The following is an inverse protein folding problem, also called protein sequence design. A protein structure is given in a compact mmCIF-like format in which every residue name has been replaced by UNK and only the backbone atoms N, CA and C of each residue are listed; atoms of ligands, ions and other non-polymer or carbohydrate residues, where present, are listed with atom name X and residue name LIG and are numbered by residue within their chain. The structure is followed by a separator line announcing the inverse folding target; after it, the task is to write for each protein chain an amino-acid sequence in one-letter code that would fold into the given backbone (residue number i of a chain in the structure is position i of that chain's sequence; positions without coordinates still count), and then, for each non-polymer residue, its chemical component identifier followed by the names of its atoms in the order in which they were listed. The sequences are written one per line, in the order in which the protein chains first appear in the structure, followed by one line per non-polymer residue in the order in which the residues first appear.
data_IF_309681514126
#
_entry.id   IF_309681514126
#
_cell.length_a   1.000
_cell.length_b   1.000
_cell.length_c   1.000
_cell.angle_alpha   90.00
_cell.angle_beta   90.00
_cell.angle_gamma   90.00
#
_symmetry.space_group_name_H-M   'P 1'
#
loop_
_entity.id
_entity.type
_entity.pdbx_description
1 polymer ?
#
# COMPACT_ATOMS: atom_id res chain seq x y z
N UNK A 1 0.27 10.03 19.30
CA UNK A 1 1.50 9.25 20.58
C UNK A 1 1.35 7.69 19.99
N UNK A 2 2.84 7.63 20.30
CA UNK A 2 3.08 6.16 19.90
C UNK A 2 1.72 4.94 20.59
N UNK A 3 1.48 5.10 21.84
CA UNK A 3 0.29 4.44 22.38
C UNK A 3 -0.85 4.58 21.07
N UNK A 4 -0.95 5.84 20.81
CA UNK A 4 -2.28 5.78 20.53
C UNK A 4 -2.50 5.47 18.78
N UNK A 5 -1.25 5.47 17.83
CA UNK A 5 -0.60 4.91 16.71
C UNK A 5 -0.96 3.06 16.62
N UNK A 6 -0.12 2.79 18.42
CA UNK A 6 0.27 1.06 18.18
C UNK A 6 -1.30 0.60 18.64
N UNK A 7 -2.26 1.37 19.25
CA UNK A 7 -3.74 1.16 19.29
C UNK A 7 -4.46 0.70 17.71
N UNK A 8 -4.46 2.10 16.95
CA UNK A 8 -4.88 2.30 15.68
C UNK A 8 -4.46 0.91 14.76
N UNK A 9 -3.34 0.66 15.15
CA UNK A 9 -2.16 -0.64 14.25
C UNK A 9 -3.20 -1.71 14.83
N UNK A 10 -3.09 -2.33 15.97
CA UNK A 10 -3.57 -3.07 16.65
C UNK A 10 -4.81 -3.49 16.37
N UNK A 11 -5.91 -2.80 16.74
CA UNK A 11 -7.17 -2.76 15.96
C UNK A 11 -7.18 -2.74 14.42
N UNK A 12 -6.74 -1.85 13.33
CA UNK A 12 -6.35 -2.94 12.27
C UNK A 12 -6.78 -4.01 11.40
N UNK A 13 -4.96 -4.54 12.45
CA UNK A 13 -5.00 -6.22 11.60
C UNK A 13 -5.94 -7.14 12.48
N UNK A 14 -6.60 -6.70 13.88
CA UNK A 14 -7.30 -7.42 13.78
C UNK A 14 -8.72 -7.48 13.37
N UNK A 15 -9.23 -6.72 12.34
CA UNK A 15 -10.36 -6.02 11.51
C UNK A 15 -10.43 -6.74 10.15
N UNK A 16 -11.05 -6.65 9.53
CA UNK A 16 -11.79 -6.61 7.94
C UNK A 16 -10.96 -5.36 7.47
N UNK A 17 -10.89 -4.89 6.54
CA UNK A 17 -10.76 -3.92 5.84
C UNK A 17 -12.01 -2.90 5.84
N UNK A 18 -13.05 -3.66 5.38
CA UNK A 18 -14.64 -3.40 5.13
C UNK A 18 -15.01 -2.61 6.87
N UNK A 19 -15.21 -3.46 8.14
CA UNK A 19 -14.62 -3.10 9.29
C UNK A 19 -14.14 -1.78 9.58
N UNK A 20 -13.12 -1.75 9.09
CA UNK A 20 -11.93 -0.71 9.39
C UNK A 20 -12.68 1.08 8.89
N UNK A 21 -12.74 0.64 7.46
CA UNK A 21 -13.61 1.79 6.88
C UNK A 21 -14.80 2.28 7.38
N UNK A 22 -15.32 1.42 7.37
CA UNK A 22 -16.57 1.50 8.08
C UNK A 22 -16.89 2.17 9.47
N UNK A 23 -15.91 1.99 10.49
CA UNK A 23 -15.04 2.55 11.58
C UNK A 23 -14.86 4.23 11.17
N UNK A 24 -13.94 4.17 10.17
CA UNK A 24 -13.40 5.74 9.43
C UNK A 24 -14.47 6.38 9.60
N UNK A 25 -15.10 5.58 8.53
CA UNK A 25 -16.62 7.01 8.20
C UNK A 25 -17.19 7.20 9.06
N UNK A 26 -17.71 6.57 10.32
CA UNK A 26 -18.44 6.87 11.31
C UNK A 26 -17.55 7.81 12.58
N UNK A 27 -16.32 7.88 12.32
CA UNK A 27 -15.18 8.45 12.97
C UNK A 27 -13.88 9.17 12.26
N UNK A 28 -14.35 10.11 11.22
CA UNK A 28 -13.49 10.73 10.43
C UNK A 28 -11.97 11.22 11.30
N UNK A 29 -12.39 11.99 12.42
CA UNK A 29 -11.46 12.81 13.51
C UNK A 29 -10.59 11.64 13.72
N UNK A 30 -10.66 10.57 14.05
CA UNK A 30 -9.56 9.35 14.22
C UNK A 30 -8.72 9.01 13.25
N UNK A 31 -9.15 8.76 12.08
CA UNK A 31 -8.52 8.63 10.97
C UNK A 31 -7.60 10.32 10.71
N UNK A 32 -8.53 11.41 10.59
CA UNK A 32 -7.23 12.45 10.18
C UNK A 32 -6.10 12.56 11.48
N UNK A 33 -6.62 12.23 12.68
CA UNK A 33 -5.73 12.14 13.70
C UNK A 33 -3.93 11.19 13.74
N UNK A 34 -4.78 9.76 13.44
CA UNK A 34 -3.92 8.50 12.99
C UNK A 34 -3.08 9.81 11.98
N UNK A 35 -2.95 9.98 10.44
CA UNK A 35 -2.33 10.72 9.52
C UNK A 35 -1.35 11.19 10.23
N UNK A 36 -2.41 12.63 11.26
CA UNK A 36 -1.03 13.34 11.25
C UNK A 36 0.10 12.69 12.49
N UNK A 37 -0.32 12.03 13.35
CA UNK A 37 0.69 11.06 14.39
C UNK A 37 1.78 10.74 13.22
N UNK A 38 1.29 9.93 12.40
CA UNK A 38 1.89 9.18 11.64
C UNK A 38 3.11 9.93 11.18
N UNK A 39 2.49 11.44 9.90
CA UNK A 39 3.21 11.87 9.91
C UNK A 39 4.50 12.90 10.46
N UNK A 40 4.50 12.80 11.77
CA UNK A 40 5.17 13.76 12.67
C UNK A 40 6.56 12.38 13.07
N UNK A 41 5.50 10.82 13.10
CA UNK A 41 6.67 9.81 13.43
C UNK A 41 7.42 9.51 12.10
N UNK A 42 7.37 9.75 10.95
CA UNK A 42 8.24 9.53 9.86
C UNK A 42 9.45 10.68 10.10
N UNK A 43 9.00 11.73 10.77
CA UNK A 43 10.51 12.40 10.84
C UNK A 43 11.34 12.11 11.75
N UNK A 44 11.58 11.02 12.11
CA UNK A 44 11.87 10.25 13.04
C UNK A 44 13.07 9.13 11.84
N UNK A 45 12.35 8.72 11.22
CA UNK A 45 12.79 7.60 10.49
C UNK A 45 14.03 7.94 8.98
N UNK A 46 15.24 7.21 8.84
CA UNK A 46 16.29 7.68 8.44
C UNK A 46 15.78 8.25 7.06
N UNK A 47 14.31 7.56 5.96
CA UNK A 47 14.01 7.25 5.05
C UNK A 47 12.45 7.25 4.85
N UNK A 48 11.91 7.92 4.40
CA UNK A 48 10.51 7.81 3.93
C UNK A 48 10.70 6.86 2.92
N UNK A 49 9.64 5.28 3.11
CA UNK A 49 9.93 4.24 1.73
C UNK A 49 9.03 4.82 0.69
N UNK A 50 8.13 5.72 0.75
CA UNK A 50 7.80 6.12 -0.59
C UNK A 50 8.30 6.82 -1.43
N UNK A 51 9.61 7.69 -0.95
CA UNK A 51 10.59 7.75 -1.87
C UNK A 51 11.53 7.13 -2.45
N UNK A 52 11.40 6.03 -1.93
CA UNK A 52 12.17 4.66 -2.57
C UNK A 52 11.53 4.25 -3.65
N UNK A 53 10.34 3.78 -3.21
CA UNK A 53 9.04 3.56 -4.17
C UNK A 53 9.34 4.37 -5.35
N UNK A 54 8.83 5.57 -5.37
CA UNK A 54 9.51 6.21 -5.98
C UNK A 54 10.82 6.55 -7.35
N UNK A 55 11.72 6.10 -6.52
CA UNK A 55 12.88 5.99 -7.24
C UNK A 55 12.52 4.27 -8.05
N UNK A 56 12.45 3.45 -7.55
CA UNK A 56 12.06 2.02 -8.10
C UNK A 56 11.43 2.38 -9.50
N UNK A 57 10.01 3.37 -9.30
CA UNK A 57 9.39 3.44 -10.75
C UNK A 57 9.94 4.16 -11.77
N UNK A 58 10.80 5.15 -10.94
CA UNK A 58 11.33 6.14 -12.17
C UNK A 58 12.56 5.49 -12.57
N UNK A 59 12.91 4.13 -12.29
CA UNK A 59 14.02 3.91 -12.85
C UNK A 59 13.49 2.44 -14.12
N UNK A 60 12.09 2.44 -13.78
CA UNK A 60 11.75 1.55 -15.09
C UNK A 60 10.98 2.29 -16.51
N UNK A 61 10.64 1.40 -17.42
CA UNK A 61 10.66 2.22 -19.08
C UNK A 61 9.42 2.87 -18.66
N UNK A 62 9.15 4.06 -19.63
CA UNK A 62 8.41 4.85 -19.51
C UNK A 62 6.55 4.17 -19.86
N UNK A 63 6.32 2.76 -20.03
CA UNK A 63 5.37 1.91 -20.32
C UNK A 63 4.50 2.08 -18.97
N UNK A 64 5.51 2.37 -18.04
CA UNK A 64 4.59 1.86 -16.55
C UNK A 64 4.39 3.51 -15.79
N UNK A 65 3.18 3.95 -16.49
CA UNK A 65 2.95 5.58 -16.67
C UNK A 65 1.55 5.37 -15.20
N UNK A 66 1.03 4.47 -15.50
CA UNK A 66 -0.44 4.17 -14.58
C UNK A 66 -0.62 4.06 -13.42
N UNK A 67 -0.22 4.53 -12.25
CA UNK A 67 0.21 3.84 -11.04
C UNK A 67 -1.36 4.03 -9.99
N UNK A 68 -1.67 3.28 -9.22
CA UNK A 68 -2.71 3.28 -8.12
C UNK A 68 -1.62 3.39 -6.67
N UNK A 69 -1.97 3.80 -5.99
CA UNK A 69 -1.40 3.85 -4.71
C UNK A 69 -2.35 3.18 -3.82
N UNK A 70 -2.26 2.43 -2.99
CA UNK A 70 -3.23 1.53 -2.28
C UNK A 70 -3.22 1.87 -1.04
N UNK A 71 -3.97 2.42 -0.47
CA UNK A 71 -3.54 3.32 1.68
C UNK A 71 -2.21 4.80 1.20
N UNK A 72 -2.32 5.04 0.06
CA UNK A 72 -1.96 6.22 -0.29
C UNK A 72 -2.01 6.92 1.27
N UNK A 73 -2.67 7.14 1.79
CA UNK A 73 -2.23 8.44 3.32
C UNK A 73 -2.26 9.63 2.60
N UNK A 74 -1.15 10.89 2.55
CA UNK A 74 -1.41 11.74 2.29
C UNK A 74 -0.81 12.16 0.71
N UNK A 75 -1.33 10.74 0.31
CA UNK A 75 -0.89 10.65 -1.31
C UNK A 75 0.72 11.34 -2.25
N UNK A 76 1.66 11.31 -1.37
CA UNK A 76 2.86 11.78 -1.16
C UNK A 76 3.50 11.19 -2.70
N UNK A 77 3.09 10.09 -2.69
CA UNK A 77 3.74 9.02 -3.97
C UNK A 77 3.60 9.84 -5.25
N UNK A 78 2.34 10.67 -5.42
CA UNK A 78 1.85 11.51 -6.30
C UNK A 78 2.89 12.79 -6.96
N UNK A 79 3.58 13.01 -5.67
CA UNK A 79 4.42 14.39 -5.68
C UNK A 79 6.02 14.02 -6.13
N UNK A 80 6.37 12.51 -5.51
CA UNK A 80 7.38 12.78 -6.28
C UNK A 80 8.10 11.41 -7.34
N UNK A 81 7.09 11.01 -8.10
CA UNK A 81 6.92 10.51 -9.15
C UNK A 81 7.42 11.35 -10.37
N UNK A 82 8.17 10.86 -11.81
CA UNK A 82 8.72 12.00 -12.79
C UNK A 82 7.24 12.11 -13.27
N UNK A 83 7.28 12.84 -14.20
CA UNK A 83 6.62 13.74 -15.77
C UNK A 83 5.61 13.44 -16.37
N UNK A 84 5.64 11.78 -16.63
CA UNK A 84 4.62 11.38 -17.64
C UNK A 84 3.79 10.46 -16.73
N UNK A 85 3.85 10.32 -15.50
CA UNK A 85 3.19 8.84 -15.01
C UNK A 85 2.34 10.19 -13.78
N UNK A 86 1.06 9.24 -14.18
CA UNK A 86 -0.33 9.63 -13.31
C UNK A 86 -0.66 8.55 -11.76
N UNK A 87 -0.52 9.30 -10.76
CA UNK A 87 -0.91 8.06 -9.50
C UNK A 87 -1.68 8.65 -9.01
N UNK A 88 -2.85 7.83 -9.04
CA UNK A 88 -4.63 7.90 -7.94
C UNK A 88 -4.23 6.82 -7.08
N UNK A 89 -4.41 7.56 -6.12
CA UNK A 89 -4.46 7.30 -4.11
C UNK A 89 -5.70 6.72 -4.31
N UNK A 90 -5.75 5.54 -3.47
CA UNK A 90 -6.93 4.74 -3.08
C UNK A 90 -6.52 4.76 -1.06
N UNK A 91 -7.42 5.81 -0.15
CA UNK A 91 -7.31 5.05 1.01
C UNK A 91 -9.11 5.11 1.31
N UNK A 92 -9.17 5.33 2.68
CA UNK A 92 -10.55 4.95 3.04
C UNK A 92 -11.28 6.52 3.54
N UNK A 93 -10.72 7.55 3.29
CA UNK A 93 -10.91 9.00 2.72
C UNK A 93 -9.87 9.93 2.74
N UNK A 94 -10.24 11.15 2.43
CA UNK A 94 -9.54 11.91 2.07
C UNK A 94 -8.55 12.70 3.81
N UNK A 95 -7.20 12.80 3.42
CA UNK A 95 -6.86 12.93 5.08
C UNK A 95 -6.68 14.98 5.85
N UNK A 96 -6.85 15.72 3.91
CA UNK A 96 -7.47 16.82 4.31
C UNK A 96 -7.56 17.54 2.77
N UNK A 97 -8.43 18.75 3.24
CA UNK A 97 -8.97 19.49 1.53
C UNK A 97 -8.17 19.43 0.60
N UNK A 98 -6.79 19.53 0.99
CA UNK A 98 -5.86 19.52 -0.38
C UNK A 98 -5.58 18.24 -0.64
N UNK A 99 -5.82 17.23 -0.57
CA UNK A 99 -5.98 15.73 -0.89
C UNK A 99 -6.80 15.11 -1.41
N UNK A 100 -6.46 14.72 -2.75
CA UNK A 100 -7.25 14.14 -3.51
C UNK A 100 -6.99 12.57 -3.70
N UNK A 101 -8.23 11.98 -2.90
CA UNK A 101 -7.74 10.03 -3.03
C UNK A 101 -9.14 9.46 -3.40
N UNK A 102 -9.28 8.30 -3.84
CA UNK A 102 -10.48 7.43 -4.00
C UNK A 102 -11.32 7.31 -2.63
N UNK A 103 -12.18 7.13 -2.04
CA UNK A 103 -12.40 7.20 -0.77
C UNK A 103 -13.60 5.51 -0.42
N UNK A 104 -12.06 4.54 -0.72
CA UNK A 104 -12.98 3.79 -0.97
C UNK A 104 -11.99 2.26 0.29
N UNK A 105 -12.64 1.21 0.42
CA UNK A 105 -11.75 -0.17 0.88
C UNK A 105 -11.26 -0.40 -0.65
N UNK A 106 -10.52 -0.86 -0.44
CA UNK A 106 -9.32 -0.92 -1.15
C UNK A 106 -9.59 -2.85 -1.66
N UNK A 107 -10.02 -3.31 -0.62
CA UNK A 107 -10.30 -5.00 -1.18
C UNK A 107 -11.67 -5.10 -2.19
N UNK A 108 -11.78 -3.97 -2.29
CA UNK A 108 -13.31 -3.35 -3.74
C UNK A 108 -13.11 -2.26 -3.95
N UNK A 109 -12.80 -2.03 -5.41
CA UNK A 109 -13.06 -1.23 -6.14
C UNK A 109 -13.87 -2.01 -7.78
N UNK A 110 -14.36 -2.24 -7.31
CA UNK A 110 -15.51 -2.87 -8.52
C UNK A 110 -16.27 -1.85 -8.86
N UNK A 111 -16.39 -1.10 -9.97
CA UNK A 111 -17.26 0.15 -10.58
C UNK A 111 -16.38 1.30 -9.95
N UNK A 112 -14.95 1.67 -9.50
CA UNK A 112 -14.39 2.81 -9.13
C UNK A 112 -13.46 2.46 -9.96
N UNK A 113 -12.49 1.42 -9.77
CA UNK A 113 -11.43 1.11 -11.06
C UNK A 113 -11.71 -0.17 -12.11
N UNK A 114 -11.30 0.09 -13.38
CA UNK A 114 -11.91 -0.67 -14.49
C UNK A 114 -10.16 -1.85 -14.28
N UNK A 115 -10.94 -3.47 -14.65
CA UNK A 115 -9.87 -3.95 -14.73
C UNK A 115 -9.20 -3.39 -16.25
N UNK A 116 -7.44 -3.89 -15.73
CA UNK A 116 -6.48 -3.93 -16.71
C UNK A 116 -6.38 -2.43 -17.56
N UNK A 117 -6.46 -1.61 -15.93
CA UNK A 117 -6.45 -0.12 -16.32
C UNK A 117 -5.08 0.26 -15.41
N UNK A 118 -4.52 -0.19 -14.73
CA UNK A 118 -3.56 0.42 -14.22
C UNK A 118 -2.35 -0.42 -14.84
N UNK A 119 -0.69 0.14 -14.50
CA UNK A 119 0.59 -0.61 -14.99
C UNK A 119 1.26 -0.94 -13.55
N UNK A 120 0.98 -0.10 -12.38
CA UNK A 120 1.70 -0.85 -11.27
C UNK A 120 0.37 -0.33 -10.35
N UNK A 121 0.24 -1.29 -9.39
CA UNK A 121 0.06 -1.00 -8.04
C UNK A 121 0.95 -1.31 -6.91
N UNK A 122 0.88 0.00 -6.22
CA UNK A 122 1.66 -0.17 -4.95
C UNK A 122 0.98 -0.10 -3.45
N UNK A 123 1.50 -0.96 -2.36
CA UNK A 123 1.23 -0.96 -1.10
C UNK A 123 2.41 -0.85 -0.53
N UNK A 124 2.47 0.48 -0.20
CA UNK A 124 3.54 1.11 0.80
C UNK A 124 3.32 1.28 2.56
N UNK A 125 3.20 0.41 3.44
CA UNK A 125 2.90 0.26 4.62
C UNK A 125 1.26 0.13 4.65
N UNK A 126 0.44 -0.79 3.88
CA UNK A 126 -0.66 -0.25 3.84
C UNK A 126 -1.56 -1.64 4.08
N UNK A 127 -0.91 -3.30 4.06
CA UNK A 127 -1.52 -4.31 4.07
C UNK A 127 -2.07 -4.64 5.47
N UNK A 128 -2.82 -4.05 5.45
CA UNK A 128 -4.04 -3.86 7.03
C UNK A 128 -4.84 -4.88 7.34
N UNK A 129 -5.18 -5.52 8.21
CA UNK A 129 -6.41 -5.79 8.32
C UNK A 129 -6.14 -7.78 7.83
N UNK A 130 -7.39 -8.17 8.70
CA UNK A 130 -7.48 -10.03 8.38
C UNK A 130 -7.21 -10.68 6.97
N UNK A 131 -7.78 -9.92 6.18
CA UNK A 131 -7.85 -9.80 4.79
C UNK A 131 -7.15 -9.23 3.82
N UNK A 132 -6.13 -8.87 4.69
CA UNK A 132 -4.94 -8.31 3.18
C UNK A 132 -5.02 -9.03 1.89
N UNK A 133 -5.22 -10.27 2.26
CA UNK A 133 -4.76 -11.02 0.68
C UNK A 133 -5.66 -10.90 -0.59
N UNK A 134 -6.82 -10.30 0.06
CA UNK A 134 -8.05 -10.20 -1.11
C UNK A 134 -7.83 -8.34 -1.82
N UNK A 135 -6.83 -8.02 -0.83
CA UNK A 135 -6.21 -6.60 -1.74
C UNK A 135 -5.07 -7.23 -2.95
N UNK A 136 -4.48 -8.42 -2.98
CA UNK A 136 -3.64 -8.91 -4.63
C UNK A 136 -4.71 -9.41 -5.08
N UNK A 137 -5.70 -10.06 -4.47
CA UNK A 137 -6.76 -10.21 -5.61
C UNK A 137 -7.35 -9.28 -6.88
N UNK A 138 -7.91 -7.76 -5.91
CA UNK A 138 -7.92 -6.78 -6.20
C UNK A 138 -6.81 -5.70 -7.26
N UNK A 139 -6.15 -5.75 -6.79
CA UNK A 139 -4.55 -5.72 -7.40
C UNK A 139 -4.40 -6.07 -9.05
N UNK A 140 -4.95 -7.61 -8.97
CA UNK A 140 -4.61 -8.59 -9.83
C UNK A 140 -5.74 -7.71 -11.09
N UNK A 141 -6.89 -7.91 -10.57
CA UNK A 141 -7.79 -7.26 -11.47
C UNK A 141 -7.46 -6.15 -12.05
N UNK A 142 -7.22 -5.28 -11.33
CA UNK A 142 -6.61 -3.73 -11.95
C UNK A 142 -5.71 -3.66 -12.61
N UNK A 143 -4.45 -4.76 -12.26
CA UNK A 143 -3.16 -4.13 -13.19
C UNK A 143 -3.65 -4.88 -14.80
N UNK A 144 -3.03 -4.03 -15.52
CA UNK A 144 -3.17 -4.78 -17.11
C UNK A 144 -1.76 -5.72 -16.82
N UNK A 145 -1.88 -6.48 -18.31
CA UNK A 145 -0.98 -7.54 -18.47
C UNK A 145 0.29 -6.91 -18.35
N UNK A 146 1.31 -7.81 -17.81
CA UNK A 146 2.61 -7.52 -17.36
C UNK A 146 2.87 -6.12 -16.67
N UNK A 147 2.12 -5.60 -15.97
CA UNK A 147 1.71 -5.17 -14.78
C UNK A 147 2.58 -5.39 -13.41
N UNK A 148 3.04 -4.27 -12.81
CA UNK A 148 3.63 -4.51 -11.31
C UNK A 148 3.01 -3.94 -10.37
N UNK A 149 3.27 -4.84 -9.38
CA UNK A 149 2.67 -4.46 -8.16
C UNK A 149 4.42 -4.25 -6.91
N UNK A 150 4.33 -3.68 -6.04
CA UNK A 150 5.43 -3.15 -5.01
C UNK A 150 4.59 -2.67 -3.99
N UNK A 151 5.28 -3.69 -3.07
CA UNK A 151 5.17 -4.65 -1.62
C UNK A 151 6.09 -3.76 -0.38
N UNK A 152 5.53 -2.86 0.18
CA UNK A 152 6.85 -1.90 1.07
C UNK A 152 6.56 -2.41 2.52
N UNK A 153 6.58 -3.51 3.50
CA UNK A 153 6.41 -3.28 5.23
C UNK A 153 7.49 -3.25 5.86
N UNK A 154 7.46 -2.90 6.87
CA UNK A 154 8.71 -3.12 8.15
C UNK A 154 8.67 -4.89 8.22
N UNK A 155 10.16 -5.25 7.98
CA UNK A 155 10.96 -5.78 8.24
C UNK A 155 10.38 -7.12 9.50
N UNK A 156 10.14 -6.26 10.77
CA UNK A 156 9.51 -6.49 12.05
C UNK A 156 7.90 -7.54 11.79
N UNK A 157 7.07 -7.06 11.07
CA UNK A 157 5.92 -7.90 10.87
C UNK A 157 6.02 -9.53 9.87
N UNK A 158 7.22 -9.49 9.72
CA UNK A 158 7.51 -11.04 8.95
C UNK A 158 7.77 -12.01 9.98
N UNK A 159 7.58 -13.50 9.83
CA UNK A 159 7.81 -14.47 10.45
C UNK A 159 7.04 -15.54 11.40
N UNK A 160 7.26 -16.27 12.55
CA UNK A 160 6.44 -16.99 12.69
C UNK A 160 5.24 -15.71 13.90
N UNK A 161 4.22 -16.38 14.19
CA UNK A 161 3.37 -15.99 15.29
C UNK A 161 3.20 -13.96 15.01
N UNK A 162 3.83 -13.68 13.50
CA UNK A 162 4.05 -11.95 13.03
C UNK A 162 2.51 -11.66 12.51
N UNK A 163 2.52 -10.30 12.27
CA UNK A 163 1.07 -10.37 11.33
C UNK A 163 1.30 -10.89 10.10
N UNK A 164 2.29 -11.24 9.31
CA UNK A 164 2.76 -11.62 8.15
C UNK A 164 3.61 -13.23 8.52
N UNK A 165 3.56 -14.37 7.50
CA UNK A 165 4.30 -15.22 7.48
C UNK A 165 5.61 -14.78 7.04
N UNK A 166 6.75 -15.59 7.71
CA UNK A 166 8.49 -15.46 6.90
C UNK A 166 8.53 -14.63 5.54
N UNK A 167 8.95 -14.55 5.21
CA UNK A 167 9.55 -13.69 3.95
C UNK A 167 9.04 -14.52 2.62
N UNK A 168 9.70 -15.77 2.69
CA UNK A 168 9.36 -16.80 1.99
C UNK A 168 8.31 -17.11 1.69
N UNK A 169 7.37 -17.51 2.96
CA UNK A 169 6.34 -18.12 2.62
C UNK A 169 5.67 -17.04 2.43
N UNK A 170 5.80 -15.93 2.61
CA UNK A 170 4.51 -14.17 2.25
C UNK A 170 5.34 -14.16 0.74
N UNK A 171 6.16 -14.48 0.25
CA UNK A 171 6.23 -14.34 -1.27
C UNK A 171 5.62 -15.80 -1.96
N UNK A 172 5.52 -16.79 -1.45
CA UNK A 172 4.64 -17.55 -2.46
C UNK A 172 3.09 -17.75 -2.40
N UNK A 173 2.57 -17.07 -0.78
CA UNK A 173 1.24 -16.23 -0.59
C UNK A 173 1.07 -15.55 -1.91
N UNK A 174 1.92 -14.63 -2.44
CA UNK A 174 1.53 -13.14 -3.03
C UNK A 174 1.47 -14.56 -4.56
N UNK A 175 2.62 -15.21 -4.43
CA UNK A 175 2.28 -16.17 -6.18
C UNK A 175 0.89 -16.36 -6.66
N UNK A 176 0.48 -16.95 -5.24
CA UNK A 176 -0.83 -17.93 -5.79
C UNK A 176 -1.71 -16.75 -5.92
N UNK A 177 -1.36 -15.42 -5.96
CA UNK A 177 -2.61 -14.55 -6.35
C UNK A 177 -2.16 -14.52 -8.13
N UNK A 178 -1.70 -14.92 -8.91
CA UNK A 178 -0.95 -14.81 -9.98
C UNK A 178 0.07 -13.70 -10.51
N UNK A 179 1.05 -13.63 -9.35
CA UNK A 179 2.30 -12.82 -9.44
C UNK A 179 3.51 -13.60 -9.72
N UNK A 180 4.66 -13.59 -10.14
CA UNK A 180 5.43 -13.63 -10.25
C UNK A 180 6.71 -12.47 -9.26
N UNK A 181 7.48 -13.11 -8.32
CA UNK A 181 8.59 -12.31 -8.16
C UNK A 181 9.80 -11.98 -9.17
N UNK A 182 9.95 -10.52 -9.18
CA UNK A 182 10.95 -9.71 -10.03
C UNK A 182 11.80 -9.32 -9.00
N UNK A 183 13.18 -9.67 -9.37
CA UNK A 183 14.29 -9.21 -8.60
C UNK A 183 14.17 -9.55 -7.18
N UNK A 184 15.88 -9.01 -6.81
CA UNK A 184 15.60 -9.35 -5.32
C UNK A 184 14.81 -8.65 -4.20
N UNK A 185 14.94 -9.18 -3.21
CA UNK A 185 14.37 -9.48 -2.01
C UNK A 185 15.30 -8.11 -1.18
N UNK A 186 14.92 -7.02 -1.17
CA UNK A 186 15.40 -5.73 -0.48
C UNK A 186 14.81 -5.57 1.00
N UNK A 187 16.20 -5.34 1.76
CA UNK A 187 15.61 -4.61 3.36
C UNK A 187 16.27 -3.31 3.15
N UNK A 188 16.22 -2.10 3.95
CA UNK A 188 16.62 -0.96 4.12
C UNK A 188 15.89 -0.18 4.66
N UNK A 189 17.04 0.35 5.85
CA UNK A 189 16.29 0.87 7.02
C UNK A 189 15.11 0.49 7.62
N UNK A 190 15.20 -0.89 7.94
CA UNK A 190 14.47 -1.82 8.57
C UNK A 190 12.73 -1.95 7.50
N UNK A 191 12.44 -1.84 6.53
CA UNK A 191 11.84 -1.92 5.66
C UNK A 191 11.88 -3.00 4.72
N UNK A 192 11.22 -4.20 4.09
CA UNK A 192 10.87 -5.29 3.20
C UNK A 192 10.81 -4.42 1.77
N UNK A 193 11.11 -4.78 0.81
CA UNK A 193 10.68 -4.12 -0.53
C UNK A 193 11.17 -5.52 -1.58
N UNK A 194 9.91 -5.66 -1.84
CA UNK A 194 9.23 -7.13 -2.24
C UNK A 194 8.69 -6.56 -4.01
N UNK A 195 8.75 -6.48 -5.27
CA UNK A 195 8.36 -6.46 -6.38
C UNK A 195 7.85 -7.70 -6.98
N UNK A 196 6.90 -7.75 -7.95
CA UNK A 196 6.35 -8.63 -8.43
C UNK A 196 5.49 -8.09 -9.65
N UNK A 197 5.08 -9.18 -11.04
CA UNK A 197 5.01 -8.99 -11.73
C UNK A 197 3.74 -9.65 -12.28
N UNK A 198 2.68 -9.64 -13.34
CA UNK A 198 1.31 -9.97 -13.40
C UNK A 198 1.93 -11.12 -14.45
N UNK A 199 1.61 -12.37 -13.27
CA UNK A 199 1.51 -13.23 -14.88
C UNK A 199 0.09 -13.96 -15.86
#
# INVERSE_FOLDING_TARGET
SESFINNVHSLANRSSSKTTHTRYLNNPDEFKEYHRQREISKESWAEDPVDRVADIINSWSNRYTRIIDMGCGMNKLKTVVNGNKTVQGVDHMNVSPDVTVIEADMSNLNGIVDDNSKDVAVFCLSLWGVNYKDYFTEAYRILDADGRMIIVEPSSKFGTDKHFSTIDEFVDDVENYGFERTGKVETHNNFVYLKFTKI
#
